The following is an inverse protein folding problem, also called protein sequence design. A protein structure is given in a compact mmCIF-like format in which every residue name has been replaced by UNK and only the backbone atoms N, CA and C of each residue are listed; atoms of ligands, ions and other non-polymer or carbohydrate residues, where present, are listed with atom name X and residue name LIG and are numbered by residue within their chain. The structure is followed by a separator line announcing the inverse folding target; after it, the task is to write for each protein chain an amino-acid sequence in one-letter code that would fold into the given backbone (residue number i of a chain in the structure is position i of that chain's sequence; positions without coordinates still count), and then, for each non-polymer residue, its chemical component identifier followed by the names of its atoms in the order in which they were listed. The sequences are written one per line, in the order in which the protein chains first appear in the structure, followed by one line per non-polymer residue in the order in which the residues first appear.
data_IF_948018813153
#
_entry.id   IF_948018813153
#
_cell.length_a   1.000
_cell.length_b   1.000
_cell.length_c   1.000
_cell.angle_alpha   90.00
_cell.angle_beta   90.00
_cell.angle_gamma   90.00
#
_symmetry.space_group_name_H-M   'P 1'
#
loop_
_entity.id
_entity.type
_entity.pdbx_description
1 polymer ?
#
# COMPACT_ATOMS: atom_id res chain seq x y z
N UNK A 1 -6.23 -42.79 1.17
CA UNK A 1 -7.17 -41.94 0.89
C UNK A 1 -6.59 -40.54 0.80
N UNK A 2 -5.49 -40.39 -0.35
CA UNK A 2 -5.09 -39.06 -0.23
C UNK A 2 -6.30 -38.11 -0.98
N UNK A 3 -6.44 -37.24 0.27
CA UNK A 3 -7.14 -35.90 -0.66
C UNK A 3 -6.56 -35.44 -1.19
N UNK A 4 -6.62 -34.66 -2.54
CA UNK A 4 -6.35 -33.79 -3.53
C UNK A 4 -6.59 -32.30 -2.92
N UNK A 5 -5.59 -31.58 -2.66
CA UNK A 5 -5.95 -30.30 -2.91
C UNK A 5 -7.08 -29.65 -3.28
N UNK A 6 -7.98 -29.21 -2.97
CA UNK A 6 -8.48 -28.24 -3.95
C UNK A 6 -7.77 -27.77 -4.77
N UNK A 7 -8.03 -27.06 -6.20
CA UNK A 7 -7.41 -26.61 -7.18
C UNK A 7 -7.41 -24.86 -6.74
N UNK A 8 -5.97 -24.31 -6.37
CA UNK A 8 -5.63 -22.92 -6.02
C UNK A 8 -6.58 -22.12 -7.44
N UNK A 9 -7.61 -21.45 -7.48
CA UNK A 9 -8.14 -20.38 -8.20
C UNK A 9 -7.18 -19.93 -8.34
N UNK A 10 -6.60 -19.01 -9.64
CA UNK A 10 -5.66 -18.54 -10.18
C UNK A 10 -6.09 -16.95 -9.91
N UNK A 11 -5.80 -16.65 -8.69
CA UNK A 11 -5.81 -15.20 -8.42
C UNK A 11 -4.76 -14.34 -9.00
N UNK A 12 -5.38 -13.59 -9.84
CA UNK A 12 -4.77 -12.48 -10.43
C UNK A 12 -3.48 -11.81 -9.90
N UNK A 13 -2.23 -12.19 -9.69
CA UNK A 13 -0.87 -12.45 -9.20
C UNK A 13 -0.49 -11.11 -9.12
N UNK A 14 -0.61 -10.46 -8.75
CA UNK A 14 -0.30 -8.88 -8.08
C UNK A 14 1.56 -9.38 -7.50
N UNK A 15 2.55 -8.23 -7.88
CA UNK A 15 4.03 -7.98 -7.97
C UNK A 15 4.16 -8.40 -6.29
N UNK A 16 3.17 -8.11 -5.29
CA UNK A 16 3.45 -8.58 -4.41
C UNK A 16 2.45 -8.81 -3.60
N UNK A 17 2.93 -9.45 -2.22
CA UNK A 17 1.45 -9.91 -1.33
C UNK A 17 0.39 -8.97 -0.94
N UNK A 18 -0.90 -9.28 -0.80
CA UNK A 18 -1.85 -8.11 -0.16
C UNK A 18 -2.96 -9.08 0.55
N UNK A 19 -3.23 -8.63 1.53
CA UNK A 19 -3.99 -8.94 2.68
C UNK A 19 -4.29 -8.11 3.16
N UNK A 20 -6.27 -8.37 3.17
CA UNK A 20 -7.01 -7.66 4.28
C UNK A 20 -7.10 -7.76 5.49
N UNK A 21 -6.23 -8.91 5.89
CA UNK A 21 -5.95 -9.39 7.79
C UNK A 21 -4.98 -8.31 8.03
N UNK A 22 -4.81 -7.96 9.27
CA UNK A 22 -3.46 -7.08 10.25
C UNK A 22 -2.31 -7.45 10.03
N UNK A 23 -2.23 -8.99 9.84
CA UNK A 23 -1.03 -9.89 9.76
C UNK A 23 -0.82 -10.62 8.33
N UNK A 24 0.07 -11.67 8.02
CA UNK A 24 0.10 -12.49 7.09
C UNK A 24 0.95 -14.00 7.79
N UNK A 25 -0.19 -15.08 8.26
CA UNK A 25 -0.09 -16.13 8.45
C UNK A 25 1.15 -16.73 7.58
N UNK A 26 2.49 -17.44 8.84
CA UNK A 26 3.51 -17.95 8.09
C UNK A 26 4.34 -17.06 7.51
N UNK A 27 4.01 -15.78 8.23
CA UNK A 27 5.60 -14.62 7.94
C UNK A 27 5.22 -13.76 8.81
N UNK A 28 6.46 -13.25 9.02
CA UNK A 28 6.65 -12.16 9.97
C UNK A 28 6.87 -10.73 9.46
N UNK A 29 6.55 -9.94 9.69
CA UNK A 29 7.08 -8.30 9.62
C UNK A 29 8.42 -7.87 10.24
N UNK A 30 8.96 -7.44 9.10
CA UNK A 30 10.69 -6.94 9.96
C UNK A 30 10.60 -5.61 9.71
N UNK A 31 9.98 -5.18 8.81
CA UNK A 31 10.07 -3.66 8.77
C UNK A 31 8.74 -3.20 7.98
N UNK A 32 8.25 -1.75 8.72
CA UNK A 32 7.23 -0.95 8.15
C UNK A 32 7.43 0.11 7.07
N UNK A 33 6.73 0.40 6.52
CA UNK A 33 7.16 1.80 5.35
C UNK A 33 6.06 2.66 5.63
N UNK A 34 5.31 2.31 5.92
CA UNK A 34 3.75 3.40 6.26
C UNK A 34 2.69 2.92 5.67
N UNK A 35 1.59 4.05 5.29
CA UNK A 35 0.21 3.91 4.43
C UNK A 35 0.72 3.78 3.48
N UNK A 36 0.34 3.22 2.29
CA UNK A 36 0.13 3.30 0.98
C UNK A 36 -1.18 3.27 0.19
N UNK A 37 -1.16 3.93 -0.71
CA UNK A 37 -2.61 4.00 -1.85
C UNK A 37 -2.43 3.61 -3.32
N UNK A 38 -3.35 3.07 -4.13
CA UNK A 38 -3.89 2.98 -5.65
C UNK A 38 -5.08 3.77 -5.98
N UNK A 39 -5.03 4.72 -6.43
CA UNK A 39 -6.30 5.80 -6.85
C UNK A 39 -6.73 5.42 -8.42
N UNK A 40 -7.88 5.20 -8.46
CA UNK A 40 -8.95 4.92 -10.06
C UNK A 40 -10.19 5.81 -9.97
N UNK A 41 -9.68 6.77 -11.18
CA UNK A 41 -10.72 7.95 -11.31
C UNK A 41 -11.48 7.82 -12.67
N UNK A 42 -13.02 7.52 -12.10
CA UNK A 42 -13.95 7.20 -13.81
C UNK A 42 -14.90 8.07 -14.21
N UNK A 43 -14.73 8.26 -15.12
CA UNK A 43 -15.79 9.50 -15.50
C UNK A 43 -17.19 8.76 -15.60
N UNK A 44 -18.04 9.70 -15.01
CA UNK A 44 -19.55 9.20 -15.15
C UNK A 44 -20.52 8.72 -16.38
N UNK A 45 -19.54 9.49 -17.33
CA UNK A 45 -20.02 9.04 -19.41
C UNK A 45 -19.62 7.75 -19.38
N UNK A 46 -18.57 7.13 -18.89
CA UNK A 46 -18.42 5.41 -18.94
C UNK A 46 -19.37 4.53 -18.53
N UNK A 47 -19.99 5.37 -17.30
CA UNK A 47 -21.43 4.43 -16.85
C UNK A 47 -22.36 4.51 -17.32
N UNK A 48 -22.87 5.60 -18.37
CA UNK A 48 -23.72 6.15 -19.11
C UNK A 48 -23.93 5.28 -20.54
N UNK A 49 -22.48 5.20 -21.14
CA UNK A 49 -23.03 4.41 -22.32
C UNK A 49 -22.78 3.34 -22.31
N UNK A 50 -22.74 2.74 -20.81
CA UNK A 50 -23.04 1.52 -20.50
C UNK A 50 -24.45 1.04 -20.59
N UNK A 51 -25.06 1.78 -19.53
CA UNK A 51 -26.69 2.07 -18.78
C UNK A 51 -27.28 2.30 -20.43
N UNK A 52 -26.71 2.65 -21.80
CA UNK A 52 -28.34 3.04 -22.48
C UNK A 52 -28.38 2.34 -23.31
N UNK A 53 -27.77 0.74 -23.70
CA UNK A 53 -28.04 -0.70 -24.22
C UNK A 53 -28.80 -2.14 -23.15
N UNK A 54 -29.49 -1.39 -21.69
CA UNK A 54 -29.42 -1.59 -20.86
C UNK A 54 -31.27 -1.54 -20.98
N UNK A 55 -31.64 -0.69 -20.84
CA UNK A 55 -33.43 -0.16 -21.44
C UNK A 55 -33.95 -1.11 -21.73
N UNK A 56 -33.56 -2.31 -22.24
CA UNK A 56 -34.04 -3.27 -23.04
C UNK A 56 -34.08 -4.52 -22.68
N UNK A 57 -32.82 -4.84 -21.52
CA UNK A 57 -33.37 -5.79 -20.79
C UNK A 57 -33.81 -6.00 -19.36
N UNK A 58 -35.55 -6.21 -19.05
CA UNK A 58 -35.84 -6.35 -17.91
C UNK A 58 -35.19 -7.31 -17.08
N UNK A 59 -34.35 -6.33 -16.32
CA UNK A 59 -34.02 -7.20 -14.54
C UNK A 59 -33.19 -7.89 -14.49
N UNK A 60 -31.79 -8.26 -14.15
CA UNK A 60 -30.07 -8.85 -14.85
C UNK A 60 -29.40 -8.24 -13.75
N UNK A 61 -28.12 -9.16 -13.97
CA UNK A 61 -26.92 -8.38 -13.81
C UNK A 61 -26.60 -7.47 -14.43
N UNK A 62 -25.70 -6.47 -14.29
CA UNK A 62 -25.30 -5.13 -15.33
C UNK A 62 -23.69 -5.89 -15.60
N UNK A 63 -23.57 -7.26 -16.26
CA UNK A 63 -22.47 -7.52 -16.20
C UNK A 63 -21.27 -6.39 -16.93
N UNK A 64 -21.75 -5.43 -17.71
CA UNK A 64 -20.94 -4.46 -17.99
C UNK A 64 -20.25 -3.80 -17.18
N UNK A 65 -21.22 -3.26 -16.12
CA UNK A 65 -20.59 -2.66 -14.96
C UNK A 65 -20.29 -3.39 -13.96
N UNK A 66 -20.13 -4.40 -14.07
CA UNK A 66 -19.55 -5.49 -12.92
C UNK A 66 -18.80 -5.29 -13.36
N UNK A 67 -18.11 -5.58 -15.18
CA UNK A 67 -16.47 -5.59 -15.47
C UNK A 67 -15.81 -4.26 -15.12
N UNK A 68 -16.55 -3.31 -15.44
CA UNK A 68 -16.05 -1.87 -15.34
C UNK A 68 -15.44 -1.69 -14.49
N UNK A 69 -16.26 -1.78 -12.87
CA UNK A 69 -15.76 -1.76 -11.91
C UNK A 69 -14.71 -2.91 -11.11
N UNK A 70 -15.06 -3.92 -11.60
CA UNK A 70 -13.60 -5.19 -11.30
C UNK A 70 -12.52 -4.70 -11.65
N UNK A 71 -12.63 -4.07 -12.74
CA UNK A 71 -11.30 -3.18 -14.02
C UNK A 71 -11.03 -2.45 -13.16
N UNK A 72 -11.59 -1.23 -12.77
CA UNK A 72 -10.82 -0.43 -12.15
C UNK A 72 -10.64 -0.78 -10.63
N UNK A 73 -11.15 -1.50 -9.70
CA UNK A 73 -10.42 -2.18 -8.54
C UNK A 73 -8.63 -2.71 -8.47
N UNK A 74 -8.86 -3.66 -10.04
CA UNK A 74 -7.76 -4.40 -10.25
C UNK A 74 -6.43 -3.11 -10.41
N UNK A 75 -6.95 -1.84 -11.13
CA UNK A 75 -6.05 -0.82 -11.49
C UNK A 75 -5.99 0.15 -9.94
N UNK A 76 -6.51 0.23 -9.16
CA UNK A 76 -6.46 0.48 -8.23
C UNK A 76 -5.25 -0.39 -7.03
N UNK A 77 -5.31 -1.49 -6.91
CA UNK A 77 -4.85 -2.62 -6.48
C UNK A 77 -3.33 -2.24 -7.16
N UNK A 78 -3.08 -2.39 -8.58
CA UNK A 78 -2.00 -2.66 -9.01
C UNK A 78 -1.12 -1.29 -9.18
N UNK A 79 -1.82 0.30 -8.90
CA UNK A 79 -1.27 0.90 -8.82
C UNK A 79 -0.80 1.72 -7.13
N UNK A 80 -1.41 0.98 -6.05
CA UNK A 80 -1.28 0.53 -4.29
C UNK A 80 0.26 -0.66 -4.30
N UNK A 81 0.33 -1.80 -5.26
CA UNK A 81 1.61 -2.10 -5.63
C UNK A 81 3.07 -2.00 -6.42
N UNK A 82 2.53 -0.95 -7.02
CA UNK A 82 3.98 -0.17 -7.44
C UNK A 82 4.40 0.88 -6.24
N UNK A 83 3.39 1.76 -5.84
CA UNK A 83 3.68 2.54 -4.72
C UNK A 83 4.12 1.66 -3.77
N UNK A 84 3.98 0.38 -3.10
CA UNK A 84 4.63 -0.50 -2.35
C UNK A 84 5.72 -0.97 -2.62
N UNK A 85 6.48 -1.20 -3.81
CA UNK A 85 6.98 -1.74 -4.46
C UNK A 85 8.61 -0.52 -4.28
N UNK A 86 8.30 0.87 -4.56
CA UNK A 86 8.64 1.96 -4.63
C UNK A 86 9.49 2.47 -3.51
N UNK A 87 8.89 2.34 -2.19
CA UNK A 87 9.08 1.92 -1.02
C UNK A 87 10.44 0.66 -0.55
N UNK A 88 10.20 -0.47 -1.44
CA UNK A 88 10.62 -1.63 -1.33
C UNK A 88 10.13 -2.78 -0.11
N UNK A 89 8.85 -2.12 -0.18
CA UNK A 89 7.87 -3.77 0.43
C UNK A 89 7.88 -4.41 -0.83
N UNK A 90 7.30 -5.81 0.19
CA UNK A 90 7.10 -7.04 -0.53
C UNK A 90 5.55 -7.34 -0.18
N UNK A 91 5.02 -6.66 0.70
CA UNK A 91 3.44 -7.11 1.17
C UNK A 91 2.58 -5.76 1.46
N UNK A 92 1.14 -5.68 1.06
CA UNK A 92 0.62 -4.76 1.72
C UNK A 92 -0.55 -5.18 2.52
N UNK A 93 -0.63 -4.71 4.03
CA UNK A 93 -1.78 -5.61 4.98
C UNK A 93 -2.53 -4.25 5.31
N UNK A 94 -3.49 -4.99 5.81
CA UNK A 94 -4.41 -3.98 6.33
C UNK A 94 -5.72 -3.56 5.13
N UNK A 95 -5.01 -4.16 3.82
CA UNK A 95 -5.96 -4.09 2.40
C UNK A 95 -7.31 -3.45 2.76
N UNK A 96 -8.04 -2.00 2.19
CA UNK A 96 -9.42 -1.67 1.91
C UNK A 96 -9.55 -1.12 1.23
N UNK A 97 -10.67 -0.74 1.16
CA UNK A 97 -10.91 -0.18 -0.40
C UNK A 97 -12.10 1.09 -0.16
N UNK A 98 -12.19 2.15 -0.56
CA UNK A 98 -13.19 3.55 -0.63
C UNK A 98 -13.60 3.21 -2.09
N UNK A 99 -14.92 3.44 -1.98
CA UNK A 99 -15.09 4.41 -3.39
C UNK A 99 -16.23 5.36 -2.78
N UNK A 100 -15.72 7.01 -3.80
CA UNK A 100 -16.35 7.73 -3.68
C UNK A 100 -16.90 8.74 -4.78
N UNK A 101 -18.23 9.23 -4.35
CA UNK A 101 -18.40 10.04 -5.95
C UNK A 101 -17.74 11.55 -5.77
N UNK A 102 -17.07 11.92 -7.04
CA UNK A 102 -16.29 12.69 -7.01
C UNK A 102 -17.24 14.14 -8.05
N UNK A 103 -17.89 15.31 -7.27
CA UNK A 103 -18.83 16.17 -7.51
C UNK A 103 -19.69 15.82 -8.66
N UNK A 104 -20.25 14.69 -8.62
CA UNK A 104 -21.27 14.14 -9.07
C UNK A 104 -21.17 13.90 -10.59
N UNK A 105 -19.61 13.48 -11.26
CA UNK A 105 -19.01 13.78 -12.60
C UNK A 105 -18.34 12.47 -12.96
N UNK A 106 -17.39 11.67 -12.03
CA UNK A 106 -16.87 11.39 -11.50
C UNK A 106 -16.77 10.02 -10.50
N UNK A 107 -16.64 8.98 -10.43
CA UNK A 107 -16.08 7.94 -9.22
C UNK A 107 -14.82 8.09 -8.94
N UNK A 108 -14.70 7.39 -7.69
CA UNK A 108 -13.13 7.56 -7.35
C UNK A 108 -13.00 5.81 -6.84
N UNK A 109 -12.45 4.90 -7.02
CA UNK A 109 -11.76 3.92 -6.46
C UNK A 109 -10.40 4.00 -5.75
N UNK A 110 -10.61 4.31 -4.24
CA UNK A 110 -9.41 4.04 -3.52
C UNK A 110 -9.03 2.72 -3.02
N UNK A 111 -7.52 2.10 -3.15
CA UNK A 111 -7.22 0.90 -2.78
C UNK A 111 -6.37 1.76 -1.47
N UNK A 112 -6.04 1.03 -0.25
CA UNK A 112 -5.22 1.07 0.69
C UNK A 112 -5.17 0.25 1.73
N UNK A 113 -3.18 0.36 2.28
CA UNK A 113 -3.04 -0.50 3.14
C UNK A 113 -1.47 0.21 3.88
N UNK A 114 -1.08 -0.89 4.56
CA UNK A 114 0.34 -0.40 4.87
C UNK A 114 1.32 -1.25 4.39
N UNK A 115 2.52 -0.62 3.62
CA UNK A 115 3.38 -1.21 2.93
C UNK A 115 4.31 -1.91 4.08
N UNK A 116 4.69 -2.91 3.82
CA UNK A 116 5.62 -3.79 4.74
C UNK A 116 6.43 -4.66 4.05
N UNK A 117 7.70 -4.69 4.83
CA UNK A 117 8.83 -6.00 4.47
C UNK A 117 8.59 -7.09 5.11
N UNK A 118 8.32 -8.47 4.81
CA UNK A 118 8.13 -9.87 5.29
C UNK A 118 8.85 -10.64 4.89
N UNK A 119 9.30 -11.61 5.98
CA UNK A 119 10.10 -12.23 5.84
C UNK A 119 9.37 -14.01 6.15
N UNK A 120 9.27 -15.32 5.44
CA UNK A 120 8.77 -16.58 6.24
C UNK A 120 8.99 -17.04 7.77
N UNK A 121 8.25 -17.37 8.25
CA UNK A 121 8.69 -17.64 9.59
C UNK A 121 9.19 -18.83 9.42
N UNK A 122 10.60 -18.81 10.13
CA UNK A 122 11.55 -19.50 10.32
C UNK A 122 12.56 -19.29 9.45
N UNK A 123 12.76 -18.10 8.54
CA UNK A 123 13.66 -17.79 7.57
C UNK A 123 14.59 -17.09 8.85
N UNK A 124 16.21 -17.86 8.77
CA UNK A 124 17.16 -17.35 10.51
C UNK A 124 17.26 -15.94 9.34
N UNK A 125 17.19 -14.58 10.13
CA UNK A 125 17.98 -13.24 9.82
C UNK A 125 19.43 -13.93 9.49
N UNK A 126 19.86 -13.68 8.10
CA UNK A 126 21.41 -13.18 7.87
C UNK A 126 22.00 -12.40 8.85
N UNK A 127 23.01 -12.13 9.77
CA UNK A 127 23.36 -11.58 11.13
C UNK A 127 23.62 -10.10 9.96
N UNK A 128 22.58 -9.29 9.84
CA UNK A 128 22.98 -7.54 9.72
C UNK A 128 24.16 -7.32 10.81
N UNK A 129 25.22 -7.14 9.73
CA UNK A 129 26.61 -6.54 10.14
C UNK A 129 25.71 -4.58 10.33
N UNK A 130 25.66 -4.40 11.55
CA UNK A 130 25.75 -3.32 12.54
C UNK A 130 26.84 -2.67 11.86
N UNK A 131 25.98 -1.80 10.71
CA UNK A 131 27.29 -1.01 10.32
C UNK A 131 26.79 0.35 11.70
N UNK A 132 27.89 0.32 12.16
CA UNK A 132 28.34 1.26 13.25
C UNK A 132 28.62 2.57 12.39
N UNK A 133 27.30 3.17 12.89
CA UNK A 133 27.85 4.32 12.38
C UNK A 133 28.61 5.24 12.98
N UNK A 134 30.11 6.16 12.35
CA UNK A 134 30.73 6.48 13.02
C UNK A 134 30.26 7.38 14.54
N UNK A 135 30.92 7.12 15.71
CA UNK A 135 30.64 7.65 16.66
C UNK A 135 31.29 9.46 16.26
N UNK A 136 30.34 10.43 16.03
CA UNK A 136 31.19 11.56 16.06
C UNK A 136 32.05 11.91 17.53
N UNK A 137 32.76 12.08 17.99
CA UNK A 137 33.42 11.81 19.09
C UNK A 137 32.93 13.76 19.36
N UNK A 138 31.82 14.00 20.24
CA UNK A 138 31.65 15.55 20.34
C UNK A 138 33.04 16.20 21.83
N UNK A 139 33.56 16.74 20.65
CA UNK A 139 34.98 17.46 21.90
C UNK A 139 34.40 18.45 22.53
N UNK A 140 34.21 18.63 23.86
CA UNK A 140 33.91 19.67 24.50
C UNK A 140 34.60 21.27 24.40
N UNK A 141 33.67 21.57 23.66
CA UNK A 141 33.95 23.56 23.41
C UNK A 141 34.32 23.95 24.69
N UNK A 142 35.37 24.69 24.79
CA UNK A 142 36.06 24.87 25.89
C UNK A 142 34.53 26.38 26.44
N UNK A 143 35.12 26.33 27.67
CA UNK A 143 33.91 27.75 28.40
C UNK A 143 35.53 28.85 28.00
N UNK A 144 34.30 29.46 27.45
CA UNK A 144 34.92 31.58 27.23
C UNK A 144 34.44 32.07 28.47
N UNK A 145 35.61 32.21 28.99
CA UNK A 145 35.76 33.24 30.13
C UNK A 145 35.31 34.52 29.68
N UNK A 146 34.26 34.89 30.23
CA UNK A 146 33.67 36.13 29.90
C UNK A 146 34.51 37.46 30.73
N UNK A 147 35.35 37.98 30.15
CA UNK A 147 35.73 39.17 30.95
C UNK A 147 34.79 40.41 30.74
N UNK A 148 34.89 41.08 31.67
CA UNK A 148 33.66 42.29 32.05
C UNK A 148 34.70 43.38 31.65
N UNK A 149 33.78 44.54 31.08
CA UNK A 149 35.18 45.53 31.01
C UNK A 149 35.28 46.57 31.75
N UNK A 150 36.38 47.05 32.09
CA UNK A 150 36.49 48.13 32.66
C UNK A 150 35.62 49.19 33.03
N UNK A 151 35.59 49.46 33.78
CA UNK A 151 34.61 50.93 34.30
C UNK A 151 35.57 52.26 34.79
N UNK A 152 35.45 52.94 33.59
CA UNK A 152 36.16 54.16 33.38
C UNK A 152 35.36 54.99 34.55
N UNK A 153 36.74 55.84 35.47
CA UNK A 153 36.05 56.90 36.75
C UNK A 153 35.96 58.55 36.07
#
# INVERSE_FOLDING_TARGET
MTQAAPPQQAHQQFPILLSTMNDLPGYRVVRVFGEVFGLTVRSRNMFSNIGSGFKAMGGGELKGLTKLLSDSRYEALFRLCQEGMNHGANAVLALRFDCNEIAGTASEIAAYGTAVYVVPDGAQQAPQQQQQAPQQQYAPQGQQQFQAPPQQG
#
